data_IF_438565210007
#
_entry.id   IF_438565210007
#
_cell.length_a   1.000
_cell.length_b   1.000
_cell.length_c   1.000
_cell.angle_alpha   90.00
_cell.angle_beta   90.00
_cell.angle_gamma   90.00
#
_symmetry.space_group_name_H-M   'P 1'
#
loop_
_entity.id
_entity.type
_entity.pdbx_description
1 polymer ?
#
# COMPACT_ATOMS: atom_id res chain seq x y z
N UNK A 1 13.70 2.56 -16.05
CA UNK A 1 12.84 3.08 -15.81
C UNK A 1 12.53 3.99 -14.67
N UNK A 2 11.43 4.85 -15.05
CA UNK A 2 11.31 5.95 -14.00
C UNK A 2 9.57 5.27 -13.12
N UNK A 3 9.66 4.74 -12.30
CA UNK A 3 8.50 4.40 -11.49
C UNK A 3 8.06 5.45 -10.79
N UNK A 4 6.72 5.37 -10.36
CA UNK A 4 5.93 6.42 -9.36
C UNK A 4 5.54 5.45 -8.13
N UNK A 5 5.94 5.74 -6.80
CA UNK A 5 5.12 4.92 -5.92
C UNK A 5 4.76 5.80 -5.26
N UNK A 6 3.05 5.32 -4.56
CA UNK A 6 2.39 6.00 -4.02
C UNK A 6 1.98 7.52 -4.86
N UNK A 7 1.60 7.12 -6.17
CA UNK A 7 1.33 8.09 -7.01
C UNK A 7 0.02 9.06 -6.03
N UNK A 8 0.06 10.62 -6.86
CA UNK A 8 -0.81 11.39 -6.61
C UNK A 8 -1.99 11.22 -7.31
N UNK A 9 -3.31 11.88 -7.79
CA UNK A 9 -4.82 11.37 -8.59
C UNK A 9 -3.23 11.81 -9.90
N UNK A 10 -3.17 12.79 -10.00
CA UNK A 10 -2.06 13.40 -11.66
C UNK A 10 -0.82 12.20 -11.61
N UNK A 11 0.03 11.93 -10.70
CA UNK A 11 0.63 10.72 -11.06
C UNK A 11 0.30 9.71 -12.00
N UNK A 12 -0.67 9.16 -11.18
CA UNK A 12 -1.45 7.65 -11.27
C UNK A 12 -1.62 7.54 -12.84
N UNK A 13 -1.79 8.84 -13.37
CA UNK A 13 -2.33 8.74 -14.93
C UNK A 13 -1.92 7.95 -16.17
N UNK A 14 -2.16 6.94 -16.85
CA UNK A 14 -1.71 6.30 -17.83
C UNK A 14 -0.93 6.64 -18.44
N UNK A 15 -1.55 8.20 -18.93
CA UNK A 15 -0.19 8.66 -19.99
C UNK A 15 0.54 9.70 -19.34
N UNK A 16 0.53 10.06 -18.36
CA UNK A 16 1.70 10.61 -16.94
C UNK A 16 2.71 9.56 -17.31
N UNK A 17 2.77 8.50 -16.97
CA UNK A 17 3.84 7.37 -16.55
C UNK A 17 4.67 7.10 -17.91
N UNK A 18 3.75 7.03 -19.18
CA UNK A 18 4.27 6.61 -20.43
C UNK A 18 5.27 8.38 -20.51
N UNK A 19 4.48 9.14 -20.60
CA UNK A 19 5.20 10.65 -21.02
C UNK A 19 6.52 10.84 -20.73
N UNK A 20 6.44 10.87 -18.92
CA UNK A 20 7.66 10.86 -18.43
C UNK A 20 8.59 10.04 -18.77
N UNK A 21 8.25 8.78 -18.90
CA UNK A 21 9.55 7.78 -19.06
C UNK A 21 9.76 8.01 -21.09
N UNK A 22 9.03 8.36 -21.69
CA UNK A 22 8.99 9.02 -22.92
C UNK A 22 10.51 10.14 -23.01
N UNK A 23 9.96 11.08 -22.22
CA UNK A 23 10.71 12.26 -22.34
C UNK A 23 11.89 12.24 -21.74
N UNK A 24 12.30 10.92 -20.30
CA UNK A 24 13.60 10.51 -20.05
C UNK A 24 14.47 9.87 -20.94
N UNK A 25 14.12 9.38 -22.52
CA UNK A 25 14.90 8.54 -23.04
C UNK A 25 15.41 9.61 -24.18
N UNK A 26 14.56 10.71 -24.79
CA UNK A 26 14.29 11.61 -25.64
C UNK A 26 14.73 13.21 -25.31
N UNK A 27 15.46 13.84 -26.20
CA UNK A 27 15.84 15.30 -25.98
C UNK A 27 14.94 15.96 -26.96
N UNK A 28 14.57 17.42 -27.09
CA UNK A 28 14.31 18.23 -27.45
C UNK A 28 12.95 17.96 -28.32
N UNK A 29 12.04 17.25 -27.71
CA UNK A 29 10.38 16.70 -27.31
C UNK A 29 9.67 18.10 -28.12
N UNK A 30 8.76 17.69 -28.96
CA UNK A 30 8.01 18.70 -29.02
C UNK A 30 6.46 18.33 -29.05
N UNK A 31 5.70 19.00 -28.70
CA UNK A 31 4.14 18.72 -28.83
C UNK A 31 3.45 17.93 -29.56
N UNK A 32 3.90 18.19 -30.78
CA UNK A 32 3.42 17.64 -32.32
C UNK A 32 4.09 15.94 -31.98
N UNK A 33 4.98 15.99 -31.92
CA UNK A 33 5.52 14.58 -31.64
C UNK A 33 5.14 13.47 -30.37
N UNK A 34 4.83 14.25 -29.15
CA UNK A 34 3.88 13.88 -28.12
C UNK A 34 2.02 13.71 -28.39
N UNK A 35 1.85 14.39 -29.59
CA UNK A 35 0.28 13.52 -30.20
C UNK A 35 0.48 12.85 -30.72
N UNK A 36 1.12 12.84 -31.53
CA UNK A 36 1.62 11.63 -32.47
C UNK A 36 2.13 10.26 -31.65
N UNK A 37 2.67 10.21 -30.82
CA UNK A 37 2.96 8.78 -30.00
C UNK A 37 2.41 8.38 -29.20
N UNK A 38 1.42 9.39 -28.40
CA UNK A 38 0.24 9.18 -27.48
C UNK A 38 -1.14 9.37 -28.44
N UNK A 39 -1.15 9.41 -29.60
CA UNK A 39 -2.73 9.51 -30.21
C UNK A 39 -3.70 8.75 -29.88
N UNK A 40 -3.40 7.79 -29.35
CA UNK A 40 -4.62 6.96 -27.98
C UNK A 40 -5.10 7.54 -26.85
N UNK A 41 -4.74 8.50 -26.73
CA UNK A 41 -4.98 9.49 -25.39
C UNK A 41 -5.57 10.19 -25.60
N UNK A 42 -6.79 10.80 -25.24
CA UNK A 42 -7.63 11.75 -25.45
C UNK A 42 -6.93 12.82 -24.27
N UNK A 43 -7.38 14.04 -24.48
CA UNK A 43 -7.45 15.75 -23.76
C UNK A 43 -5.33 15.40 -23.13
N UNK A 44 -4.81 15.10 -24.52
CA UNK A 44 -3.02 15.35 -24.00
C UNK A 44 -2.73 16.73 -24.00
N UNK A 45 -3.20 17.69 -24.43
CA UNK A 45 -2.93 19.65 -24.56
C UNK A 45 -3.33 19.43 -22.68
N UNK A 46 -4.41 19.19 -22.14
CA UNK A 46 -5.14 19.79 -20.61
C UNK A 46 -3.90 18.96 -20.08
N UNK A 47 -3.59 17.79 -20.40
CA UNK A 47 -2.95 16.60 -19.43
C UNK A 47 -1.35 17.68 -19.02
N UNK A 48 -0.81 18.08 -20.20
CA UNK A 48 0.58 18.90 -20.33
C UNK A 48 0.29 19.96 -19.67
N UNK A 49 -0.41 20.95 -19.69
CA UNK A 49 -0.29 22.02 -18.70
C UNK A 49 -0.87 21.55 -17.36
N UNK A 50 -1.77 20.67 -16.65
CA UNK A 50 -1.76 20.27 -15.40
C UNK A 50 0.00 19.67 -15.25
N UNK A 51 0.51 18.97 -16.05
CA UNK A 51 1.91 18.27 -15.86
C UNK A 51 2.83 19.48 -15.50
N UNK A 52 2.88 20.43 -16.63
CA UNK A 52 3.52 21.16 -15.91
C UNK A 52 3.46 22.31 -15.02
N UNK A 53 2.30 22.73 -14.65
CA UNK A 53 1.81 23.54 -13.77
C UNK A 53 2.23 23.07 -12.65
N UNK A 54 2.18 21.43 -12.67
CA UNK A 54 2.50 20.96 -11.41
C UNK A 54 4.25 20.81 -10.70
N UNK A 55 5.01 20.94 -12.04
CA UNK A 55 6.50 21.36 -12.03
C UNK A 55 7.10 19.70 -12.61
N UNK A 56 6.21 18.93 -13.15
CA UNK A 56 6.45 16.92 -13.57
C UNK A 56 7.29 17.56 -15.03
N UNK A 57 6.82 17.96 -15.78
CA UNK A 57 7.52 18.96 -16.86
C UNK A 57 7.73 20.22 -17.55
N UNK A 58 8.85 20.18 -17.57
CA UNK A 58 9.39 21.50 -18.28
C UNK A 58 8.77 21.97 -19.79
N UNK A 59 8.61 22.98 -19.73
CA UNK A 59 8.24 23.47 -21.52
C UNK A 59 9.36 24.92 -21.49
N UNK A 60 10.32 24.95 -22.56
CA UNK A 60 11.47 25.60 -23.30
C UNK A 60 11.29 25.80 -24.53
N UNK A 61 11.45 27.08 -25.19
CA UNK A 61 11.76 26.77 -26.20
C UNK A 61 10.52 25.97 -27.42
N UNK A 62 9.68 25.56 -26.75
CA UNK A 62 8.82 24.64 -27.49
C UNK A 62 8.88 23.53 -27.33
N UNK A 63 10.03 23.21 -26.48
CA UNK A 63 10.58 21.54 -26.23
C UNK A 63 10.02 21.35 -24.65
N UNK A 64 9.87 19.82 -24.86
CA UNK A 64 8.91 19.08 -23.62
C UNK A 64 10.22 18.28 -22.81
N UNK A 65 10.51 18.93 -21.73
CA UNK A 65 11.68 17.44 -20.68
C UNK A 65 10.54 17.43 -19.38
N UNK A 66 11.35 15.89 -19.28
CA UNK A 66 10.91 15.53 -17.69
C UNK A 66 11.46 16.34 -16.46
N UNK A 67 10.78 16.62 -15.55
CA UNK A 67 11.93 16.98 -14.78
C UNK A 67 10.95 16.59 -13.30
N UNK A 68 10.58 15.58 -13.05
CA UNK A 68 10.26 14.64 -12.28
C UNK A 68 11.19 15.23 -11.02
N UNK A 69 11.24 15.01 -9.64
CA UNK A 69 11.80 14.78 -8.54
C UNK A 69 12.38 13.65 -7.98
N UNK A 70 13.63 13.51 -8.93
CA UNK A 70 13.63 11.93 -8.82
C UNK A 70 14.14 11.43 -7.10
N UNK A 71 14.34 10.37 -6.39
CA UNK A 71 14.77 10.27 -5.68
C UNK A 71 16.05 10.06 -5.48
N UNK A 72 16.46 11.04 -4.24
CA UNK A 72 17.85 10.79 -3.89
C UNK A 72 18.87 9.99 -3.22
N UNK A 73 17.83 9.79 -1.89
CA UNK A 73 18.11 9.25 -0.77
C UNK A 73 17.13 8.79 -0.29
N UNK A 74 17.16 7.57 0.49
CA UNK A 74 15.76 6.69 1.45
C UNK A 74 16.26 7.41 3.25
N UNK A 75 16.79 8.12 3.30
CA UNK A 75 17.13 7.69 4.96
C UNK A 75 15.51 8.76 5.78
N UNK A 76 14.91 9.54 5.18
CA UNK A 76 13.98 10.33 5.89
C UNK A 76 12.19 9.84 5.06
N UNK A 77 12.05 9.11 4.40
CA UNK A 77 11.04 8.59 4.06
C UNK A 77 10.03 8.90 4.79
N UNK A 78 8.65 9.05 4.51
CA UNK A 78 7.66 8.88 5.23
C UNK A 78 7.02 7.92 4.69
N UNK A 79 6.26 6.82 5.44
CA UNK A 79 5.33 5.69 4.75
C UNK A 79 4.03 6.73 4.30
N UNK A 80 3.86 6.05 2.76
CA UNK A 80 3.12 6.79 1.42
C UNK A 80 3.31 8.21 0.73
N UNK A 81 4.68 7.89 0.88
CA UNK A 81 5.08 9.71 0.05
C UNK A 81 5.15 9.47 -1.00
N UNK A 82 4.70 10.21 -1.98
CA UNK A 82 5.26 9.67 -3.20
C UNK A 82 6.47 10.12 -3.27
N UNK A 83 7.16 8.52 -4.49
CA UNK A 83 8.27 8.73 -4.81
C UNK A 83 8.80 8.20 -6.27
N UNK A 84 9.74 9.24 -6.83
CA UNK A 84 9.68 9.29 -7.99
C UNK A 84 11.06 8.30 -8.01
N UNK A 85 11.43 7.10 -8.73
CA UNK A 85 12.41 6.47 -8.65
C UNK A 85 13.20 5.72 -10.09
N UNK A 86 13.98 5.68 -10.48
CA UNK A 86 14.76 4.27 -11.35
C UNK A 86 14.66 3.02 -10.87
N UNK A 87 13.48 2.15 -11.46
CA UNK A 87 13.92 0.64 -11.74
C UNK A 87 15.44 0.34 -11.32
N UNK A 88 15.82 0.22 -12.04
CA UNK A 88 17.59 0.34 -12.13
C UNK A 88 18.89 0.66 -11.34
N UNK A 89 17.98 1.71 -10.13
CA UNK A 89 18.55 2.60 -9.14
C UNK A 89 19.00 1.48 -8.19
N UNK A 90 20.43 1.55 -7.34
CA UNK A 90 20.27 0.79 -5.85
C UNK A 90 19.30 1.64 -5.21
N UNK A 91 19.25 2.81 -4.90
CA UNK A 91 17.47 3.39 -4.41
C UNK A 91 16.32 2.92 -4.32
N UNK A 92 16.42 2.19 -5.26
CA UNK A 92 14.98 1.05 -5.93
C UNK A 92 15.10 0.04 -5.05
N UNK A 93 16.24 -0.26 -4.77
CA UNK A 93 16.53 -1.79 -3.53
C UNK A 93 16.30 -1.73 -2.11
N UNK A 94 16.97 -0.28 -2.37
CA UNK A 94 16.90 -0.08 -0.88
C UNK A 94 15.22 0.37 0.04
N UNK A 95 14.76 1.04 -1.04
CA UNK A 95 13.24 1.08 -0.76
C UNK A 95 12.30 -0.23 -0.49
N UNK A 96 12.73 -0.95 -1.29
CA UNK A 96 12.09 -2.67 -1.49
C UNK A 96 12.06 -3.02 -0.23
N UNK A 97 13.58 -2.92 0.33
CA UNK A 97 13.79 -3.47 1.78
C UNK A 97 13.44 -2.86 2.99
N UNK A 98 13.10 -1.33 3.03
CA UNK A 98 12.33 -0.60 3.68
C UNK A 98 11.23 -0.83 4.71
N UNK A 99 11.00 -0.78 5.89
CA UNK A 99 10.28 -1.27 6.59
C UNK A 99 9.37 -0.60 7.79
N UNK A 100 8.02 -0.27 7.41
CA UNK A 100 7.50 0.93 8.59
C UNK A 100 6.52 0.10 9.26
N UNK A 101 6.19 0.98 10.51
CA UNK A 101 5.75 0.14 11.78
C UNK A 101 3.77 0.78 11.18
N UNK A 102 2.88 0.23 11.19
CA UNK A 102 1.90 0.79 11.01
C UNK A 102 0.75 0.03 12.08
N UNK A 103 -0.27 1.43 12.74
CA UNK A 103 -0.96 1.73 14.06
C UNK A 103 -2.44 1.39 13.54
N UNK A 104 -3.27 0.29 13.45
CA UNK A 104 -4.53 0.24 13.44
C UNK A 104 -5.55 0.13 14.66
N UNK A 105 -6.60 1.21 14.69
CA UNK A 105 -6.65 1.40 15.99
C UNK A 105 -8.41 1.57 15.43
N UNK A 106 -9.48 1.69 16.50
CA UNK A 106 -10.85 1.44 16.48
C UNK A 106 -11.36 2.25 17.42
N UNK A 107 -12.99 3.12 17.65
CA UNK A 107 -13.30 4.48 18.24
C UNK A 107 -14.16 3.19 19.50
N UNK A 108 -14.53 2.01 18.78
CA UNK A 108 -14.72 1.04 19.55
C UNK A 108 -14.21 0.23 20.89
N UNK A 109 -13.24 0.13 20.96
CA UNK A 109 -12.37 -0.20 21.90
C UNK A 109 -10.76 -0.06 21.82
N UNK A 110 -10.29 -0.05 23.13
CA UNK A 110 -8.75 0.39 22.94
C UNK A 110 -7.64 -0.63 22.27
N UNK A 111 -7.82 -1.37 21.45
CA UNK A 111 -6.95 -2.06 20.92
C UNK A 111 -5.91 -1.46 19.95
N UNK A 112 -4.83 -2.09 20.29
CA UNK A 112 -3.97 -1.33 18.70
C UNK A 112 -3.30 -2.21 18.35
N UNK A 113 -3.58 -2.74 17.38
CA UNK A 113 -2.99 -4.10 16.42
C UNK A 113 -1.02 -3.00 15.54
N UNK A 114 -0.41 -3.63 15.63
CA UNK A 114 0.82 -2.89 15.11
C UNK A 114 1.22 -3.98 14.32
N UNK A 115 1.44 -3.81 12.84
CA UNK A 115 2.00 -4.59 12.02
C UNK A 115 3.09 -3.61 11.01
N UNK A 116 3.88 -4.84 10.56
CA UNK A 116 5.18 -3.94 9.72
C UNK A 116 4.69 -4.04 8.13
N UNK A 117 5.00 -3.26 7.24
CA UNK A 117 5.06 -3.05 6.42
C UNK A 117 6.29 -2.72 5.10
N UNK A 118 6.13 -3.16 4.09
CA UNK A 118 6.89 -2.46 2.84
C UNK A 118 6.56 -1.61 2.14
N UNK A 119 7.43 -0.56 1.73
CA UNK A 119 6.89 1.23 1.42
C UNK A 119 5.81 0.64 0.28
N UNK A 120 5.84 -0.05 -0.19
CA UNK A 120 5.38 -0.81 -2.20
C UNK A 120 3.54 -1.22 -1.42
N UNK A 121 3.14 -1.46 -0.01
CA UNK A 121 2.03 -1.51 0.35
C UNK A 121 1.70 -3.06 -0.33
N UNK A 122 2.63 -4.28 -0.58
CA UNK A 122 2.35 -5.35 -1.44
C UNK A 122 1.78 -6.55 -0.16
N UNK A 123 2.75 -6.62 1.20
CA UNK A 123 2.37 -7.20 1.73
C UNK A 123 1.07 -7.91 2.56
N UNK A 124 0.74 -9.04 2.51
CA UNK A 124 -0.80 -8.78 3.16
C UNK A 124 -0.83 -8.41 4.68
N UNK A 125 -0.91 -7.18 4.99
CA UNK A 125 -1.24 -7.17 6.38
C UNK A 125 -2.72 -6.17 6.11
N UNK A 126 -3.18 -6.06 7.30
CA UNK A 126 -4.48 -4.90 7.20
C UNK A 126 -4.45 -3.84 6.62
N UNK A 127 -3.36 -3.12 7.36
CA UNK A 127 -2.86 -1.88 6.98
C UNK A 127 -3.10 -1.49 5.36
N UNK A 128 -2.19 -2.91 4.39
CA UNK A 128 -1.72 -2.41 3.08
C UNK A 128 -3.58 -2.76 2.52
N UNK A 129 -3.93 -3.85 3.05
CA UNK A 129 -5.34 -4.02 2.52
C UNK A 129 -5.97 -2.47 2.38
N UNK A 130 -6.43 -2.33 4.07
CA UNK A 130 -7.37 -1.28 3.54
C UNK A 130 -6.52 0.25 3.00
N UNK A 131 -5.25 0.44 3.24
CA UNK A 131 -4.69 1.59 2.42
C UNK A 131 -5.37 1.06 0.63
N UNK A 132 -4.90 0.19 -0.09
CA UNK A 132 -4.86 -0.01 -1.34
C UNK A 132 -6.30 0.22 -1.60
N UNK A 133 -7.67 -0.12 -1.07
CA UNK A 133 -8.65 -0.40 -0.97
C UNK A 133 -9.05 1.16 -1.30
N UNK A 134 -8.53 1.67 -0.13
CA UNK A 134 -9.12 3.62 0.10
C UNK A 134 -8.41 4.02 -1.22
N UNK A 135 -7.20 3.59 -1.82
CA UNK A 135 -6.64 4.26 -2.96
C UNK A 135 -7.11 3.59 -4.26
N UNK A 136 -8.03 2.66 -4.38
CA UNK A 136 -8.33 2.08 -5.32
C UNK A 136 -7.03 1.33 -6.22
N UNK A 137 -6.29 0.82 -5.48
CA UNK A 137 -5.30 0.00 -6.22
C UNK A 137 -5.14 -0.95 -6.48
N UNK A 138 -4.75 -1.65 -7.54
CA UNK A 138 -4.89 -3.21 -7.12
C UNK A 138 -4.12 -3.95 -6.28
N UNK A 139 -5.29 -5.14 -6.31
CA UNK A 139 -4.63 -6.02 -4.88
C UNK A 139 -4.05 -7.00 -5.65
N UNK A 140 -2.88 -7.67 -4.14
CA UNK A 140 -2.45 -8.70 -4.71
C UNK A 140 -2.61 -9.94 -4.50
N UNK A 141 -2.01 -11.17 -5.19
CA UNK A 141 -2.77 -12.22 -5.33
C UNK A 141 -3.33 -12.50 -3.11
N UNK A 142 -1.95 -12.31 -2.36
CA UNK A 142 -2.52 -12.57 -1.24
C UNK A 142 -3.69 -11.89 -0.41
N UNK A 143 -3.60 -9.98 -0.91
CA UNK A 143 -4.93 -9.47 -0.64
C UNK A 143 -6.01 -9.65 -1.20
N UNK A 144 -6.41 -10.09 -2.23
CA UNK A 144 -7.30 -10.65 -3.10
C UNK A 144 -8.21 -11.80 -2.06
N UNK A 145 -7.17 -12.76 -1.75
CA UNK A 145 -7.68 -13.82 -1.11
C UNK A 145 -8.50 -13.37 0.62
N UNK A 146 -8.12 -11.98 1.05
CA UNK A 146 -9.13 -11.52 2.02
C UNK A 146 -9.98 -10.50 1.55
N UNK A 147 -10.01 -9.96 0.52
CA UNK A 147 -10.94 -9.40 -0.35
C UNK A 147 -12.50 -9.88 -0.67
N UNK A 148 -12.01 -11.31 -1.10
CA UNK A 148 -13.00 -12.45 -1.47
C UNK A 148 -13.57 -12.73 -0.74
N UNK A 149 -12.93 -13.04 0.75
CA UNK A 149 -13.67 -13.26 2.31
C UNK A 149 -14.69 -12.50 2.67
N UNK A 150 -14.06 -10.78 3.13
CA UNK A 150 -14.87 -9.86 3.74
C UNK A 150 -15.26 -8.38 2.56
N UNK A 151 -14.98 -8.32 1.45
CA UNK A 151 -14.93 -7.56 0.59
C UNK A 151 -14.76 -5.87 0.79
N UNK A 152 -15.66 -5.11 0.19
CA UNK A 152 -15.02 -3.82 0.58
C UNK A 152 -15.25 -3.41 2.01
N UNK A 153 -14.95 -3.75 2.77
CA UNK A 153 -16.09 -3.29 4.34
C UNK A 153 -15.00 -2.50 5.14
N UNK A 154 -15.63 -1.46 5.82
CA UNK A 154 -15.79 -0.70 6.47
C UNK A 154 -14.66 -0.73 7.00
N UNK A 155 -13.34 0.12 7.50
CA UNK A 155 -11.99 -0.64 8.06
C UNK A 155 -12.46 -0.74 10.05
N UNK A 156 -13.07 0.39 10.03
CA UNK A 156 -13.64 0.76 11.72
C UNK A 156 -14.56 -0.55 11.85
N UNK A 157 -15.13 -0.83 11.01
CA UNK A 157 -16.17 -1.72 11.30
C UNK A 157 -15.50 -3.30 11.33
N UNK A 158 -14.86 -3.38 9.91
CA UNK A 158 -14.08 -4.93 10.44
C UNK A 158 -13.14 -4.88 11.81
N UNK A 159 -12.09 -4.03 12.07
CA UNK A 159 -11.46 -3.88 13.21
C UNK A 159 -12.27 -3.92 14.86
N UNK A 160 -12.92 -3.49 14.91
CA UNK A 160 -14.45 -3.43 15.91
C UNK A 160 -13.92 -5.08 15.89
N UNK A 161 -14.36 -5.92 14.74
CA UNK A 161 -14.99 -6.89 15.16
C UNK A 161 -14.15 -8.07 15.16
N UNK A 162 -12.86 -7.90 14.54
CA UNK A 162 -11.32 -8.58 14.55
C UNK A 162 -10.90 -8.29 15.95
N UNK A 163 -10.62 -7.05 16.61
CA UNK A 163 -10.00 -6.91 17.53
C UNK A 163 -10.92 -7.27 18.82
N UNK A 164 -12.37 -7.19 18.90
CA UNK A 164 -13.10 -7.59 19.78
C UNK A 164 -12.80 -9.10 20.27
N UNK A 165 -12.91 -9.95 18.71
CA UNK A 165 -11.89 -11.45 19.23
C UNK A 165 -10.90 -11.43 20.04
N UNK A 166 -10.02 -10.69 19.43
CA UNK A 166 -8.11 -10.84 19.56
C UNK A 166 -8.70 -10.42 21.55
N UNK A 167 -9.51 -9.74 21.80
CA UNK A 167 -9.31 -8.75 23.21
C UNK A 167 -9.49 -10.19 24.17
N UNK A 168 -10.34 -11.32 23.89
CA UNK A 168 -10.59 -12.32 24.60
C UNK A 168 -9.53 -12.85 25.08
N UNK A 169 -8.55 -12.92 24.34
CA UNK A 169 -7.06 -13.53 24.71
C UNK A 169 -6.10 -13.15 26.13
N UNK A 170 -6.70 -11.70 26.67
CA UNK A 170 -6.47 -11.42 27.71
C UNK A 170 -6.88 -12.30 29.17
N UNK A 171 -8.23 -12.57 29.06
CA UNK A 171 -8.19 -13.94 29.58
C UNK A 171 -8.46 -14.90 30.01
N UNK A 172 -7.99 -15.85 28.24
CA UNK A 172 -7.93 -17.07 27.70
C UNK A 172 -6.99 -17.54 26.76
N UNK A 173 -6.56 -18.63 26.98
CA UNK A 173 -5.03 -18.66 25.68
C UNK A 173 -5.32 -19.23 24.59
N UNK A 174 -6.76 -20.20 24.69
CA UNK A 174 -7.41 -20.41 23.67
C UNK A 174 -9.06 -20.21 23.54
N UNK A 175 -9.39 -19.99 22.09
CA UNK A 175 -10.69 -19.31 21.77
C UNK A 175 -11.31 -20.44 20.80
N UNK A 176 -12.78 -21.06 20.90
CA UNK A 176 -13.65 -21.69 20.06
C UNK A 176 -14.65 -20.88 20.08
N UNK A 177 -14.34 -21.13 18.08
CA UNK A 177 -15.58 -19.77 17.74
C UNK A 177 -16.68 -21.33 17.28
N UNK A 178 -17.79 -21.26 17.50
CA UNK A 178 -19.06 -22.39 16.83
C UNK A 178 -20.10 -22.28 15.56
N UNK A 179 -20.02 -20.87 15.03
CA UNK A 179 -20.63 -20.49 14.36
C UNK A 179 -19.30 -19.58 13.30
N UNK A 180 -19.46 -19.71 11.99
CA UNK A 180 -18.19 -19.02 10.92
C UNK A 180 -18.71 -18.19 11.20
N UNK A 181 -17.54 -17.05 11.98
CA UNK A 181 -17.56 -15.72 11.56
C UNK A 181 -16.25 -15.35 10.64
N UNK A 182 -16.55 -14.76 9.38
CA UNK A 182 -15.88 -14.15 8.57
C UNK A 182 -14.33 -12.79 9.21
N UNK A 183 -15.03 -12.52 10.03
CA UNK A 183 -13.36 -11.71 10.89
C UNK A 183 -12.67 -12.49 11.70
N UNK A 184 -13.03 -13.84 12.24
CA UNK A 184 -12.44 -15.19 12.17
C UNK A 184 -11.57 -15.37 11.36
N UNK A 185 -11.79 -15.99 10.51
CA UNK A 185 -11.79 -16.30 9.05
C UNK A 185 -10.56 -15.32 8.90
N UNK A 186 -10.95 -14.26 8.49
CA UNK A 186 -9.64 -13.20 8.02
C UNK A 186 -8.47 -13.20 8.86
N UNK A 187 -8.72 -13.35 10.37
CA UNK A 187 -7.31 -13.13 11.64
C UNK A 187 -6.55 -14.51 11.42
N UNK A 188 -7.22 -15.14 10.99
CA UNK A 188 -6.44 -16.58 10.23
C UNK A 188 -5.97 -16.47 9.18
N UNK A 189 -6.70 -15.75 7.58
CA UNK A 189 -5.63 -15.70 6.51
C UNK A 189 -4.32 -14.87 6.88
N UNK A 190 -4.30 -13.44 7.70
CA UNK A 190 -3.54 -12.70 8.19
C UNK A 190 -2.50 -13.44 9.35
N UNK A 191 -2.86 -14.52 9.90
CA UNK A 191 -1.92 -15.52 10.51
C UNK A 191 -1.66 -14.88 12.26
N UNK A 192 -2.68 -14.30 12.90
CA UNK A 192 -3.01 -13.33 13.80
C UNK A 192 -2.98 -14.72 14.55
N UNK A 193 -3.89 -15.45 13.58
CA UNK A 193 -4.47 -16.39 14.78
C UNK A 193 -4.24 -17.81 13.86
N UNK A 194 -4.30 -18.92 14.89
CA UNK A 194 -4.31 -20.38 14.02
C UNK A 194 -5.11 -21.07 14.82
N UNK A 195 -5.50 -22.31 14.29
CA UNK A 195 -6.38 -23.18 14.66
C UNK A 195 -5.08 -24.38 14.89
N UNK A 196 -5.24 -25.17 16.27
CA UNK A 196 -4.97 -25.83 17.14
C UNK A 196 -5.97 -27.08 16.98
N UNK A 197 -4.82 -28.53 17.03
CA UNK A 197 -5.15 -29.97 16.93
C UNK A 197 -6.84 -29.85 17.56
N UNK A 198 -7.16 -29.35 18.97
CA UNK A 198 -8.40 -29.62 19.01
C UNK A 198 -9.61 -28.69 18.87
N UNK A 199 -9.12 -28.16 17.55
CA UNK A 199 -10.34 -27.19 16.45
C UNK A 199 -10.37 -25.68 17.46
N UNK A 200 -9.69 -25.40 18.29
CA UNK A 200 -9.58 -23.70 19.33
C UNK A 200 -8.21 -23.04 18.70
N UNK A 201 -8.64 -21.61 18.87
CA UNK A 201 -7.53 -20.96 18.18
C UNK A 201 -6.59 -20.44 19.36
N UNK A 202 -5.60 -20.16 18.88
CA UNK A 202 -4.52 -20.03 19.59
C UNK A 202 -3.68 -18.24 19.17
N UNK A 203 -3.22 -17.38 19.95
CA UNK A 203 -3.11 -16.22 19.27
C UNK A 203 -1.63 -16.30 19.01
N UNK A 204 -1.17 -15.62 17.64
CA UNK A 204 -0.06 -16.08 17.35
C UNK A 204 1.05 -14.27 17.50
N UNK A 205 -0.22 -13.93 17.59
CA UNK A 205 0.69 -12.07 17.90
C UNK A 205 1.42 -12.19 19.25
N UNK A 206 2.24 -10.96 19.50
CA UNK A 206 2.68 -10.68 21.15
C UNK A 206 1.41 -9.80 21.56
N UNK A 207 0.60 -10.00 22.83
CA UNK A 207 -0.17 -9.39 23.39
C UNK A 207 -0.08 -8.86 24.76
N UNK A 208 0.36 -7.46 24.36
CA UNK A 208 0.41 -6.72 25.81
C UNK A 208 -0.64 -5.88 26.50
N UNK A 209 -1.37 -6.71 27.56
CA UNK A 209 -2.30 -6.66 28.26
C UNK A 209 -2.85 -5.30 28.99
N UNK A 210 -1.47 -4.36 29.39
CA UNK A 210 -1.74 -3.12 29.82
C UNK A 210 -1.72 -2.23 28.83
N UNK A 211 -1.33 -2.23 27.34
CA UNK A 211 -1.77 -1.05 26.46
C UNK A 211 -2.60 -2.00 25.85
N UNK A 212 -2.89 -2.93 25.74
CA UNK A 212 -4.18 -3.57 24.78
C UNK A 212 -3.63 -4.08 23.21
N UNK A 213 -2.11 -3.60 23.32
CA UNK A 213 -1.46 -4.39 22.40
C UNK A 213 -1.12 -4.96 21.52
N UNK A 214 -1.74 -5.82 20.32
CA UNK A 214 -1.06 -6.47 19.47
C UNK A 214 -0.03 -6.19 18.53
N UNK A 215 0.96 -7.17 18.59
CA UNK A 215 1.94 -6.89 18.32
C UNK A 215 2.59 -8.29 16.56
N UNK A 216 2.36 -7.74 15.40
CA UNK A 216 2.76 -8.91 14.41
C UNK A 216 4.39 -9.42 14.91
N UNK A 217 4.35 -10.68 14.84
CA UNK A 217 5.56 -11.16 15.39
C UNK A 217 6.85 -10.99 13.83
N UNK A 218 7.64 -10.70 13.60
CA UNK A 218 8.65 -10.74 12.86
C UNK A 218 8.90 -12.08 11.60
N UNK A 219 8.22 -12.97 12.48
CA UNK A 219 8.23 -14.11 11.99
C UNK A 219 6.70 -14.74 10.58
N UNK A 220 5.70 -13.93 10.18
CA UNK A 220 5.03 -14.32 9.49
C UNK A 220 5.24 -13.50 8.02
N UNK A 221 6.51 -13.00 8.00
CA UNK A 221 7.29 -12.50 6.95
C UNK A 221 8.26 -14.09 6.49
N UNK A 222 7.42 -14.78 6.32
CA UNK A 222 7.69 -15.94 5.09
C UNK A 222 7.62 -15.73 3.69
N UNK A 223 8.68 -15.86 2.69
CA UNK A 223 8.34 -15.28 1.55
C UNK A 223 7.72 -16.04 0.46
#
# INVERSE_FOLDING_TARGET
MIKVINPSRLTRQPFFHKLINYLDRHDDVTLREIKHEFANFSNIDRSMEEYIKAGYVLRENKRYRQSVPLLENVTDLSLDQEVFVRDDSPLYQELLNMRFETHLTNQTNQAILVEKTDFLREQLTLSNYFYRLKQQYPLTNQQQKLYDLVGDVNPEYALKYMTTFLLKYGRKTELMQKRRDIFVDALVILGYIAPNEAGKYELKLDFDKETLTFRVKKALDKP
#
